data_IF_497401224395
#
_entry.id   IF_497401224395
#
_cell.length_a   1.000
_cell.length_b   1.000
_cell.length_c   1.000
_cell.angle_alpha   90.00
_cell.angle_beta   90.00
_cell.angle_gamma   90.00
#
_symmetry.space_group_name_H-M   'P 1'
#
loop_
_entity.id
_entity.type
_entity.pdbx_description
1 polymer ?
#
# COMPACT_ATOMS: atom_id res chain seq x y z
N UNK A 1 8.21 11.51 13.41
CA UNK A 1 7.04 11.64 11.67
C UNK A 1 8.09 10.51 10.81
N UNK A 2 7.12 9.38 10.32
CA UNK A 2 7.37 8.97 9.29
C UNK A 2 7.85 9.36 8.05
N UNK A 3 8.51 8.81 7.68
CA UNK A 3 8.60 9.24 5.71
C UNK A 3 6.76 8.95 5.24
N UNK A 4 6.24 8.30 5.19
CA UNK A 4 4.75 8.33 4.99
C UNK A 4 4.44 9.56 5.33
N UNK A 5 3.87 10.20 6.95
CA UNK A 5 3.79 10.85 7.50
C UNK A 5 3.74 11.97 6.30
N UNK A 6 5.24 12.17 6.02
CA UNK A 6 5.39 13.09 5.18
C UNK A 6 5.27 13.38 3.49
N UNK A 7 4.94 11.92 3.36
CA UNK A 7 4.46 11.80 2.12
C UNK A 7 3.09 12.45 1.95
N UNK A 8 2.20 12.14 3.07
CA UNK A 8 0.69 12.75 3.61
C UNK A 8 0.57 14.55 3.31
N UNK A 9 1.90 15.15 3.74
CA UNK A 9 1.91 16.15 4.19
C UNK A 9 2.39 16.80 2.98
N UNK A 10 2.84 16.49 1.64
CA UNK A 10 3.49 17.22 0.77
C UNK A 10 5.02 17.22 0.48
N UNK A 11 5.45 17.05 1.42
CA UNK A 11 6.92 17.49 1.80
C UNK A 11 7.82 16.14 0.97
N UNK A 12 7.65 14.97 0.47
CA UNK A 12 8.16 14.11 -0.08
C UNK A 12 7.46 13.76 -1.12
N UNK A 13 7.87 14.03 -2.74
CA UNK A 13 6.49 13.35 -3.92
C UNK A 13 6.36 12.01 -3.74
N UNK A 14 5.21 11.58 -4.15
CA UNK A 14 5.03 10.43 -4.13
C UNK A 14 4.06 10.29 -5.58
N UNK A 15 3.49 9.26 -6.16
CA UNK A 15 2.36 8.73 -7.16
C UNK A 15 1.26 8.33 -6.62
N UNK A 16 0.27 9.55 -6.29
CA UNK A 16 -0.59 9.42 -5.72
C UNK A 16 -1.56 8.03 -6.22
N UNK A 17 -2.40 7.24 -5.55
CA UNK A 17 -3.22 6.49 -6.54
C UNK A 17 -4.92 6.70 -5.85
N UNK A 18 -5.00 7.21 -4.79
CA UNK A 18 -6.17 7.63 -4.18
C UNK A 18 -6.03 7.81 -2.38
N UNK A 19 -7.32 8.71 -2.67
CA UNK A 19 -6.74 9.74 -0.79
C UNK A 19 -8.63 9.76 -0.50
N UNK A 20 -8.82 9.63 0.91
CA UNK A 20 -9.90 10.00 1.28
C UNK A 20 -9.37 10.96 2.57
N UNK A 21 -10.66 11.29 3.43
CA UNK A 21 -9.94 12.04 4.64
C UNK A 21 -8.88 11.43 6.33
N UNK A 22 -9.19 9.76 5.38
CA UNK A 22 -9.06 8.90 6.48
C UNK A 22 -7.44 8.05 6.25
N UNK A 23 -7.56 7.83 5.25
CA UNK A 23 -6.46 7.06 3.89
C UNK A 23 -5.97 7.52 3.32
N UNK A 24 -4.85 6.75 2.31
CA UNK A 24 -3.76 7.18 1.39
C UNK A 24 -3.19 6.37 0.77
N UNK A 25 -3.10 6.72 -0.64
CA UNK A 25 -2.57 5.46 -1.42
C UNK A 25 -1.87 5.56 -2.49
N UNK A 26 -0.73 5.42 -2.29
CA UNK A 26 0.53 5.41 -3.38
C UNK A 26 1.15 4.32 -3.74
N UNK A 27 1.76 4.40 -5.11
CA UNK A 27 2.98 3.68 -5.54
C UNK A 27 3.96 3.40 -4.99
N UNK A 28 4.54 2.19 -4.49
CA UNK A 28 5.99 1.90 -4.10
C UNK A 28 6.53 2.45 -5.06
N UNK A 29 8.14 2.95 -4.48
CA UNK A 29 8.55 3.20 -5.26
C UNK A 29 10.02 1.95 -5.78
N UNK A 30 9.91 1.22 -4.69
CA UNK A 30 10.67 -0.03 -5.39
C UNK A 30 9.72 -1.02 -5.21
N UNK A 31 8.87 -1.33 -6.34
CA UNK A 31 7.86 -2.29 -6.53
C UNK A 31 8.44 -4.13 -6.68
N UNK A 32 7.57 -4.48 -6.15
CA UNK A 32 7.66 -5.92 -6.42
C UNK A 32 7.40 -5.98 -7.65
N UNK A 33 6.22 -5.63 -8.60
CA UNK A 33 5.47 -6.09 -9.49
C UNK A 33 4.69 -4.12 -10.21
N UNK A 34 4.53 -3.85 -11.60
CA UNK A 34 4.24 -2.71 -11.62
C UNK A 34 2.98 -2.78 -11.10
N UNK A 35 2.56 -1.55 -10.79
CA UNK A 35 1.25 -1.55 -9.51
C UNK A 35 1.39 -1.84 -8.49
N UNK A 36 2.14 -1.95 -7.53
CA UNK A 36 2.30 -2.52 -6.38
C UNK A 36 2.40 -1.15 -5.46
N UNK A 37 1.48 -0.97 -4.75
CA UNK A 37 0.81 0.00 -4.07
C UNK A 37 0.92 0.00 -2.74
N UNK A 38 0.83 1.36 -1.72
CA UNK A 38 1.02 0.98 -0.81
C UNK A 38 -0.08 1.54 0.27
N UNK A 39 -1.26 0.61 1.19
CA UNK A 39 -2.24 1.83 1.25
C UNK A 39 -2.00 1.93 2.82
N UNK A 40 -2.05 3.22 3.25
CA UNK A 40 -1.93 3.79 4.64
C UNK A 40 -2.69 4.48 5.14
N UNK A 41 -3.54 4.94 6.66
CA UNK A 41 -4.01 5.63 7.44
C UNK A 41 -2.96 6.63 7.47
N UNK A 42 -3.70 7.61 7.71
CA UNK A 42 -3.65 9.01 7.55
C UNK A 42 -2.63 9.53 9.16
N UNK A 43 -3.49 8.84 10.17
CA UNK A 43 -3.29 8.69 11.30
C UNK A 43 -1.58 7.71 11.54
N UNK A 44 -0.55 8.51 11.68
CA UNK A 44 0.71 7.87 11.93
C UNK A 44 0.37 6.50 13.33
N UNK A 45 0.43 5.32 13.41
CA UNK A 45 0.00 4.58 13.98
C UNK A 45 1.00 3.22 13.27
N UNK A 46 2.39 2.82 14.38
CA UNK A 46 3.20 1.78 13.70
C UNK A 46 2.46 0.52 13.82
N UNK A 47 2.28 -0.04 14.36
CA UNK A 47 1.07 -1.50 14.52
C UNK A 47 -0.19 -1.62 14.00
N UNK A 48 -0.27 -2.41 12.98
CA UNK A 48 -1.98 -1.79 12.62
C UNK A 48 -2.92 -2.55 13.07
N UNK A 49 -2.74 -3.46 13.85
CA UNK A 49 -3.23 -3.87 15.40
C UNK A 49 -3.81 -3.42 16.38
N UNK A 50 -2.82 -2.06 16.55
CA UNK A 50 -3.31 -1.31 17.13
C UNK A 50 -4.16 -0.12 16.96
N UNK A 51 -4.52 -0.19 15.55
CA UNK A 51 -6.11 0.26 15.22
C UNK A 51 -7.20 0.36 15.68
N UNK A 52 -8.23 1.56 16.24
CA UNK A 52 -9.51 0.73 16.25
C UNK A 52 -10.32 -0.24 15.40
N UNK A 53 -11.09 -1.38 15.79
CA UNK A 53 -11.75 -1.67 14.75
C UNK A 53 -12.41 -1.61 13.58
N UNK A 54 -12.79 0.16 14.10
CA UNK A 54 -13.89 0.93 12.96
C UNK A 54 -12.01 1.66 11.92
N UNK A 55 -11.09 1.97 12.10
CA UNK A 55 -10.14 2.28 11.59
C UNK A 55 -9.85 0.96 10.51
N UNK A 56 -9.81 -0.16 11.51
CA UNK A 56 -9.23 -0.83 10.59
C UNK A 56 -9.90 -1.79 9.62
N UNK A 57 -11.48 -1.49 10.33
CA UNK A 57 -12.31 -2.06 8.75
C UNK A 57 -12.30 -0.93 7.58
N UNK A 58 -12.31 0.54 8.13
CA UNK A 58 -12.16 1.40 6.67
C UNK A 58 -10.74 1.45 6.21
N UNK A 59 -9.76 1.01 6.74
CA UNK A 59 -8.32 0.65 5.99
C UNK A 59 -9.16 0.09 4.96
N UNK A 60 -9.35 -1.59 5.19
CA UNK A 60 -9.87 -2.84 4.46
C UNK A 60 -10.15 -2.37 3.11
N UNK A 61 -11.48 -1.52 3.75
CA UNK A 61 -12.48 -0.93 2.50
C UNK A 61 -11.80 -0.23 1.56
N UNK A 62 -10.75 0.95 2.29
CA UNK A 62 -10.21 1.54 1.19
C UNK A 62 -9.18 0.66 0.19
N UNK A 63 -8.78 0.14 0.99
CA UNK A 63 -8.06 -0.98 0.06
C UNK A 63 -8.26 -2.03 -0.81
N UNK A 64 -9.64 -2.36 -0.80
CA UNK A 64 -10.33 -3.28 -1.48
C UNK A 64 -10.58 -2.05 -2.88
N UNK A 65 -11.46 -0.62 -2.73
CA UNK A 65 -11.46 -0.06 -3.56
C UNK A 65 -10.12 0.07 -4.46
N UNK A 66 -9.27 0.37 -3.60
CA UNK A 66 -7.81 0.48 -4.71
C UNK A 66 -7.64 -0.46 -5.44
N UNK A 67 -7.63 -1.75 -4.45
CA UNK A 67 -7.25 -3.22 -5.60
C UNK A 67 -8.29 -3.72 -6.29
N UNK A 68 -9.47 -3.29 -6.32
CA UNK A 68 -10.30 -3.62 -7.27
C UNK A 68 -9.60 -2.28 -9.08
N UNK A 69 -9.55 -1.01 -8.61
CA UNK A 69 -8.92 -0.41 -9.64
C UNK A 69 -7.61 -1.08 -10.20
N UNK A 70 -6.89 -1.03 -9.09
CA UNK A 70 -5.29 -2.04 -9.62
C UNK A 70 -5.79 -2.92 -10.64
N UNK A 71 -6.81 -3.82 -10.21
CA UNK A 71 -6.88 -5.02 -11.10
C UNK A 71 -7.52 -4.46 -12.50
N UNK A 72 -8.12 -3.74 -12.82
CA UNK A 72 -8.40 -3.36 -13.91
C UNK A 72 -7.44 -2.19 -14.51
N UNK A 73 -6.55 -1.59 -14.21
CA UNK A 73 -5.42 -0.78 -14.85
C UNK A 73 -4.67 -1.99 -14.99
N UNK A 74 -4.13 -2.83 -14.56
CA UNK A 74 -2.97 -3.98 -14.69
C UNK A 74 -3.21 -5.45 -15.12
N UNK A 75 -3.32 -6.63 -16.17
CA UNK A 75 -3.84 -7.23 -16.40
C UNK A 75 -2.97 -8.59 -14.87
N UNK A 76 -3.59 -9.13 -14.52
CA UNK A 76 -2.99 -10.07 -13.19
C UNK A 76 -4.32 -10.87 -12.79
N UNK A 77 -4.07 -12.04 -12.21
CA UNK A 77 -4.38 -13.02 -12.01
C UNK A 77 -5.53 -12.77 -10.43
N UNK A 78 -4.75 -12.10 -9.99
CA UNK A 78 -5.54 -11.74 -8.31
C UNK A 78 -4.45 -10.59 -7.99
N UNK A 79 -4.95 -8.94 -7.38
CA UNK A 79 -4.20 -8.20 -6.38
C UNK A 79 -4.13 -9.21 -4.45
N UNK A 80 -2.95 -9.28 -4.71
CA UNK A 80 -2.69 -10.02 -3.52
C UNK A 80 -1.84 -8.72 -2.21
N UNK A 81 -2.71 -9.28 -0.86
CA UNK A 81 -2.60 -8.31 0.31
C UNK A 81 -1.52 -9.26 1.52
N UNK A 82 -0.44 -8.00 1.70
CA UNK A 82 -0.50 -8.05 3.52
C UNK A 82 0.37 -7.06 3.93
N UNK A 83 0.70 -7.59 5.30
CA UNK A 83 1.09 -6.28 6.42
C UNK A 83 2.41 -6.66 6.82
N UNK A 84 3.42 -6.23 6.63
CA UNK A 84 4.50 -6.35 7.25
C UNK A 84 4.97 -4.91 8.32
N UNK A 85 5.46 -3.82 8.07
CA UNK A 85 5.73 -2.94 8.76
C UNK A 85 6.41 -2.72 9.64
N UNK A 86 8.27 -3.95 9.42
CA UNK A 86 8.95 -3.47 10.02
C UNK A 86 9.80 -2.69 9.77
N UNK A 87 10.44 -2.07 8.53
CA UNK A 87 11.59 -1.02 8.28
C UNK A 87 10.80 0.52 8.70
N UNK A 88 9.04 0.67 8.32
CA UNK A 88 8.85 1.64 8.14
C UNK A 88 7.63 1.97 9.32
N UNK A 89 7.70 2.38 10.65
CA UNK A 89 7.14 2.43 11.76
C UNK A 89 5.40 3.61 11.53
N UNK A 90 5.09 2.74 10.51
CA UNK A 90 3.74 3.23 10.19
C UNK A 90 2.79 2.14 9.51
N UNK A 91 1.75 1.73 9.76
CA UNK A 91 1.33 0.93 9.33
C UNK A 91 0.99 0.43 8.04
N UNK A 92 0.98 -0.19 7.07
CA UNK A 92 0.66 -0.05 5.63
C UNK A 92 0.50 -1.36 5.01
N UNK A 93 -0.16 -1.57 4.10
CA UNK A 93 -1.10 -2.43 3.55
C UNK A 93 -0.44 -2.65 2.04
N UNK A 94 0.43 -3.45 1.89
CA UNK A 94 1.05 -3.66 0.13
C UNK A 94 0.10 -4.29 -0.31
N UNK A 95 -0.65 -3.94 -1.66
CA UNK A 95 -1.20 -4.19 -2.88
C UNK A 95 -0.39 -5.18 -3.89
N UNK A 96 -0.68 -6.00 -4.09
CA UNK A 96 0.65 -6.43 -5.53
C UNK A 96 -0.26 -7.27 -6.24
N UNK A 97 -0.27 -6.96 -7.93
CA UNK A 97 -0.54 -7.65 -8.72
C UNK A 97 0.64 -9.10 -9.11
N UNK A 98 -1.12 -9.76 -9.04
CA UNK A 98 -0.10 -11.40 -8.82
C UNK A 98 -0.39 -12.42 -10.24
N UNK A 99 0.55 -13.32 -10.56
CA UNK A 99 0.16 -14.29 -11.33
C UNK A 99 0.37 -15.57 -10.89
N UNK A 100 1.34 -15.44 -9.49
CA UNK A 100 1.57 -16.52 -8.90
C UNK A 100 1.97 -16.13 -7.70
N UNK A 101 2.00 -17.05 -6.48
CA UNK A 101 2.16 -16.99 -5.26
C UNK A 101 3.47 -16.25 -4.96
N UNK A 102 4.34 -16.67 -5.57
CA UNK A 102 6.17 -16.19 -5.79
C UNK A 102 5.81 -14.76 -5.91
N UNK A 103 5.15 -14.24 -6.83
CA UNK A 103 5.27 -12.98 -6.68
C UNK A 103 4.86 -11.79 -5.76
N UNK A 104 4.31 -12.05 -4.60
CA UNK A 104 4.58 -11.53 -3.25
C UNK A 104 5.45 -11.78 -2.21
N UNK A 105 6.53 -11.78 -2.55
CA UNK A 105 8.23 -12.24 -1.91
C UNK A 105 8.76 -10.99 -1.52
N UNK A 106 9.47 -10.31 -0.46
CA UNK A 106 10.00 -9.76 -0.56
C UNK A 106 11.80 -9.69 -0.97
N UNK A 107 11.61 -10.44 -0.92
CA UNK A 107 13.23 -11.02 -1.47
C UNK A 107 13.40 -11.21 -2.54
N UNK A 108 12.54 -11.25 -3.21
CA UNK A 108 12.56 -11.01 -5.38
C UNK A 108 12.96 -9.89 -5.23
N UNK A 109 13.79 -9.79 -6.49
CA UNK A 109 14.18 -8.57 -7.56
C UNK A 109 12.95 -7.02 -7.60
N UNK A 110 13.26 -6.43 -7.39
CA UNK A 110 12.40 -5.09 -7.56
C UNK A 110 12.42 -4.85 -8.82
N UNK A 111 11.30 -4.40 -9.77
CA UNK A 111 10.86 -4.04 -11.05
C UNK A 111 10.86 -2.45 -11.04
N UNK A 112 12.17 -2.61 -12.12
CA UNK A 112 12.87 -0.98 -12.66
C UNK A 112 11.74 -0.54 -13.55
N UNK A 113 10.86 0.42 -13.30
CA UNK A 113 10.14 1.53 -14.20
C UNK A 113 10.65 2.59 -14.47
N UNK A 114 10.58 2.49 -15.94
CA UNK A 114 11.23 4.19 -16.67
C UNK A 114 10.24 5.27 -16.54
#
# INVERSE_FOLDING_TARGET
>A
MTIFSRIIAGEIPCYKVAEDEKYFAFLDISPLAKGHTLVIPKREVDYIFDLTDEDIAGLQVFAKKVAVAIKKAIPCVKVGQCVLGLEVPHAHIHLVPMQSEADLRFTNPRVELS
#
